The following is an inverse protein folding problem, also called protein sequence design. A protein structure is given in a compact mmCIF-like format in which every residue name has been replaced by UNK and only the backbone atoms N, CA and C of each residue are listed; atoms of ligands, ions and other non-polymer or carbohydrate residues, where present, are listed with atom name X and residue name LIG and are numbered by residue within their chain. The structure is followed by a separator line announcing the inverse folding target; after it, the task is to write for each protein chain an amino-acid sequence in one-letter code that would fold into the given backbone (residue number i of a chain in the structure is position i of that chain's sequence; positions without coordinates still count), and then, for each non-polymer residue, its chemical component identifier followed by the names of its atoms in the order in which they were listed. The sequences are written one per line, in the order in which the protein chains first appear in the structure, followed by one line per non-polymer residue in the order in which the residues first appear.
data_IF_303979779703
#
_entry.id   IF_303979779703
#
_cell.length_a   1.000
_cell.length_b   1.000
_cell.length_c   1.000
_cell.angle_alpha   90.00
_cell.angle_beta   90.00
_cell.angle_gamma   90.00
#
_symmetry.space_group_name_H-M   'P 1'
#
loop_
_entity.id
_entity.type
_entity.pdbx_description
1 polymer ?
#
# COMPACT_ATOMS: atom_id res chain seq x y z
N UNK A 1 6.25 -18.78 -3.88
CA UNK A 1 5.72 -17.64 -3.32
C UNK A 1 4.88 -17.43 -3.20
N UNK A 2 3.99 -17.23 -1.72
CA UNK A 2 3.13 -16.64 -1.05
C UNK A 2 2.68 -15.19 -1.93
N UNK A 3 1.35 -14.83 -2.02
CA UNK A 3 1.04 -13.16 -2.36
C UNK A 3 1.67 -12.25 -1.28
N UNK A 4 0.61 -12.73 -0.04
CA UNK A 4 1.20 -12.13 1.04
C UNK A 4 2.94 -11.91 1.31
N UNK A 5 3.56 -12.75 0.55
CA UNK A 5 4.84 -12.50 0.38
C UNK A 5 5.71 -10.97 -0.15
N UNK A 6 4.81 -11.62 -1.12
CA UNK A 6 5.36 -10.48 -2.90
C UNK A 6 4.48 -8.97 -1.84
N UNK A 7 3.53 -9.08 -1.64
CA UNK A 7 2.64 -7.90 -1.01
C UNK A 7 4.01 -7.19 0.10
N UNK A 8 4.37 -8.24 1.15
CA UNK A 8 4.68 -7.96 2.26
C UNK A 8 6.08 -6.52 1.57
N UNK A 9 7.16 -7.40 0.59
CA UNK A 9 8.12 -7.06 0.03
C UNK A 9 7.62 -5.14 -0.52
N UNK A 10 6.63 -5.22 -1.09
CA UNK A 10 6.36 -3.97 -1.75
C UNK A 10 6.32 -2.64 -0.04
N UNK A 11 5.61 -3.53 1.34
CA UNK A 11 5.33 -2.87 2.33
C UNK A 11 6.54 -2.34 2.69
N UNK A 12 7.67 -3.49 3.13
CA UNK A 12 8.76 -2.93 3.41
C UNK A 12 9.41 -1.60 2.62
N UNK A 13 9.81 -2.15 1.36
CA UNK A 13 9.92 -1.14 0.20
C UNK A 13 9.66 0.50 0.50
N UNK A 14 7.75 0.40 0.67
CA UNK A 14 7.91 2.03 0.80
C UNK A 14 8.10 2.25 2.15
N UNK A 15 8.14 1.33 3.30
CA UNK A 15 9.58 1.68 4.99
C UNK A 15 10.17 2.46 4.77
N UNK A 16 11.13 1.71 3.41
CA UNK A 16 12.56 2.25 3.35
C UNK A 16 12.53 3.28 2.25
N UNK A 17 11.34 3.91 1.82
CA UNK A 17 11.26 5.05 0.79
C UNK A 17 10.83 5.87 1.30
N UNK A 18 10.02 5.67 2.78
CA UNK A 18 9.52 6.85 3.88
C UNK A 18 11.72 6.93 4.56
N UNK A 19 11.74 5.92 5.37
CA UNK A 19 12.92 6.48 5.68
C UNK A 19 14.09 7.28 5.29
N UNK A 20 14.32 7.28 3.93
CA UNK A 20 15.41 7.37 3.02
C UNK A 20 14.54 9.61 3.10
N UNK A 21 13.51 9.73 2.89
CA UNK A 21 12.94 10.67 2.52
C UNK A 21 12.80 11.73 3.76
N UNK A 22 12.59 11.05 5.02
CA UNK A 22 13.12 11.53 6.44
C UNK A 22 14.25 11.60 6.50
N UNK A 23 14.98 10.96 6.48
CA UNK A 23 16.75 11.18 6.23
C UNK A 23 17.42 12.31 5.62
N UNK A 24 16.51 12.39 4.32
CA UNK A 24 17.07 12.71 3.26
C UNK A 24 17.97 14.62 3.83
N UNK A 25 19.06 14.80 3.52
CA UNK A 25 19.69 15.99 4.25
C UNK A 25 19.69 16.90 2.92
N UNK A 26 18.95 16.83 1.74
CA UNK A 26 19.15 18.01 0.39
C UNK A 26 17.76 17.56 -0.12
N UNK A 27 17.25 19.03 -0.62
CA UNK A 27 16.56 18.91 -1.54
C UNK A 27 16.31 18.03 -2.57
N UNK A 28 17.15 18.08 -2.96
CA UNK A 28 17.11 16.41 -4.51
C UNK A 28 16.92 15.44 -4.16
N UNK A 29 17.31 14.82 -2.82
CA UNK A 29 16.95 13.50 -2.14
C UNK A 29 16.26 13.39 -1.68
N UNK A 30 15.61 14.63 -1.15
CA UNK A 30 13.88 14.66 -0.77
C UNK A 30 13.00 14.47 -2.14
N UNK A 31 13.36 15.02 -3.01
CA UNK A 31 12.33 15.02 -3.80
C UNK A 31 12.70 13.77 -4.73
N UNK A 32 13.52 13.06 -4.83
CA UNK A 32 14.06 11.82 -5.58
C UNK A 32 13.20 10.82 -4.79
N UNK A 33 12.84 10.46 -2.56
CA UNK A 33 12.75 9.42 -2.54
C UNK A 33 11.21 9.87 -2.35
N UNK A 34 10.89 11.14 -2.43
CA UNK A 34 9.45 11.40 -1.94
C UNK A 34 8.89 10.65 -3.80
N UNK A 35 9.33 11.08 -4.70
CA UNK A 35 9.23 10.10 -6.06
C UNK A 35 8.75 8.32 -5.68
N UNK A 36 10.04 8.25 -5.66
CA UNK A 36 10.55 6.84 -4.98
C UNK A 36 8.70 6.21 -4.89
N UNK A 37 8.85 6.75 -3.05
CA UNK A 37 7.56 6.14 -2.21
C UNK A 37 6.11 6.39 -3.12
N UNK A 38 6.06 7.56 -3.95
CA UNK A 38 4.91 8.19 -4.82
C UNK A 38 4.65 6.63 -5.74
N UNK A 39 5.63 6.87 -6.53
CA UNK A 39 5.54 5.64 -7.63
C UNK A 39 5.07 4.04 -6.91
N UNK A 40 5.62 3.77 -5.89
CA UNK A 40 5.71 2.34 -5.08
C UNK A 40 4.43 2.07 -4.75
N UNK A 41 3.88 3.35 -4.27
CA UNK A 41 2.18 2.94 -3.29
C UNK A 41 1.19 3.50 -4.39
N UNK A 42 1.82 4.01 -5.65
CA UNK A 42 0.34 3.80 -6.08
C UNK A 42 0.32 2.90 -7.33
N UNK A 43 1.45 2.06 -7.78
CA UNK A 43 1.65 0.25 -8.06
C UNK A 43 1.37 -0.68 -7.16
N UNK A 44 1.36 -0.10 -5.98
CA UNK A 44 1.16 -1.04 -5.17
C UNK A 44 -0.33 -1.86 -5.06
N UNK A 45 -1.08 -0.69 -4.99
CA UNK A 45 -2.24 -0.15 -4.51
C UNK A 45 -3.51 -0.42 -5.46
N UNK A 46 -2.57 -0.31 -6.87
CA UNK A 46 -3.87 -0.66 -8.06
C UNK A 46 -3.29 -2.05 -8.29
N UNK A 47 -1.76 -2.91 -7.98
CA UNK A 47 -1.83 -4.09 -8.32
C UNK A 47 -2.89 -4.81 -7.45
N UNK A 48 -3.09 -4.68 -5.89
CA UNK A 48 -3.72 -4.86 -5.38
C UNK A 48 -5.81 -5.43 -5.65
N UNK A 49 -5.73 -4.11 -6.29
CA UNK A 49 -7.32 -3.66 -6.83
C UNK A 49 -7.23 -4.72 -8.14
N UNK A 50 -6.59 -4.51 -9.03
CA UNK A 50 -6.86 -5.39 -10.39
C UNK A 50 -6.01 -6.70 -9.85
N UNK A 51 -5.88 -7.12 -8.63
CA UNK A 51 -5.08 -8.91 -8.21
C UNK A 51 -5.88 -9.43 -6.90
N UNK A 52 -5.67 -8.70 -5.92
CA UNK A 52 -6.05 -9.24 -4.44
C UNK A 52 -7.53 -9.42 -4.58
N UNK A 53 -8.20 -8.42 -4.50
CA UNK A 53 -9.87 -7.54 -4.18
C UNK A 53 -10.52 -8.75 -5.29
N UNK A 54 -10.55 -8.79 -6.68
CA UNK A 54 -10.93 -10.04 -7.48
C UNK A 54 -10.98 -11.47 -6.77
N UNK A 55 -9.68 -11.59 -6.40
CA UNK A 55 -9.54 -12.72 -5.56
C UNK A 55 -10.12 -13.23 -4.35
N UNK A 56 -10.67 -12.12 -3.52
CA UNK A 56 -11.19 -11.98 -2.30
C UNK A 56 -12.47 -12.09 -2.56
N UNK A 57 -12.82 -11.39 -3.63
CA UNK A 57 -14.03 -11.69 -4.02
C UNK A 57 -14.76 -12.91 -4.40
N UNK A 58 -14.21 -14.03 -4.94
CA UNK A 58 -14.00 -15.30 -5.86
C UNK A 58 -14.11 -16.09 -4.32
N UNK A 59 -13.03 -15.94 -3.89
CA UNK A 59 -12.64 -17.08 -2.72
C UNK A 59 -13.77 -16.77 -0.83
N UNK A 60 -14.02 -15.85 -0.92
CA UNK A 60 -14.26 -15.36 0.21
C UNK A 60 -15.75 -15.25 0.91
N UNK A 61 -16.51 -15.31 -0.14
CA UNK A 61 -17.73 -14.94 -0.19
C UNK A 61 -18.46 -13.59 0.43
N UNK A 62 -20.11 -13.56 1.11
CA UNK A 62 -20.74 -12.59 1.15
C UNK A 62 -19.78 -11.30 2.27
N UNK A 63 -19.18 -11.49 3.08
CA UNK A 63 -18.34 -11.25 4.44
C UNK A 63 -17.23 -9.80 3.63
N UNK A 64 -16.92 -10.62 2.03
CA UNK A 64 -16.08 -10.40 1.37
C UNK A 64 -16.32 -8.45 0.78
N UNK A 65 -17.55 -8.29 0.71
CA UNK A 65 -18.41 -6.55 0.06
C UNK A 65 -17.79 -5.57 0.97
N UNK A 66 -17.94 -6.42 2.20
CA UNK A 66 -17.41 -4.71 3.25
C UNK A 66 -16.10 -5.02 3.48
N UNK A 67 -15.49 -5.74 3.27
CA UNK A 67 -14.10 -5.74 3.55
C UNK A 67 -13.36 -4.95 2.53
N UNK A 68 -13.81 -5.55 1.01
CA UNK A 68 -12.72 -4.72 -0.27
C UNK A 68 -13.67 -3.06 -0.29
N UNK A 69 -14.58 -3.16 0.26
CA UNK A 69 -15.23 -1.86 0.02
C UNK A 69 -14.51 -0.93 1.19
N UNK A 70 -13.96 -1.68 2.06
CA UNK A 70 -13.62 -0.83 3.45
C UNK A 70 -12.06 -0.83 2.27
N UNK A 71 -11.27 -1.80 1.97
CA UNK A 71 -10.01 -1.52 1.53
C UNK A 71 -9.79 -0.27 0.29
N UNK A 72 -10.91 -0.33 -0.78
CA UNK A 72 -11.06 0.70 -1.82
C UNK A 72 -11.17 2.13 -1.37
N UNK A 73 -11.84 2.20 0.00
CA UNK A 73 -11.94 3.56 0.24
C UNK A 73 -10.85 4.24 1.42
N UNK A 74 -10.24 3.16 1.73
CA UNK A 74 -8.95 3.51 2.23
C UNK A 74 -7.82 3.58 1.30
N UNK A 75 -7.50 3.03 0.03
CA UNK A 75 -6.98 3.24 -0.95
C UNK A 75 -7.25 4.42 -1.87
N UNK A 76 -8.63 4.77 -2.06
CA UNK A 76 -8.74 6.47 -1.97
C UNK A 76 -8.32 7.71 -1.48
N UNK A 77 -8.46 7.06 -0.23
CA UNK A 77 -7.60 8.12 0.97
C UNK A 77 -6.18 8.88 0.29
N UNK A 78 -5.58 7.06 0.89
CA UNK A 78 -4.12 6.75 0.40
C UNK A 78 -3.87 7.83 -1.07
N UNK A 79 -4.18 7.19 -2.53
CA UNK A 79 -4.23 8.01 -3.77
C UNK A 79 -4.35 9.51 -3.92
N UNK A 80 -5.42 9.90 -3.02
CA UNK A 80 -5.77 11.68 -3.03
C UNK A 80 -4.57 12.18 -2.20
N UNK A 81 -3.92 11.65 -1.45
CA UNK A 81 -2.82 11.82 -0.27
C UNK A 81 -1.57 12.19 -0.78
N UNK A 82 -1.10 10.64 -1.69
CA UNK A 82 -0.33 10.94 -2.82
C UNK A 82 -0.48 12.01 -3.94
N UNK A 83 -1.70 12.38 -4.82
CA UNK A 83 -1.56 13.10 -5.42
C UNK A 83 -0.99 14.25 -5.05
N UNK A 84 -1.57 14.92 -3.82
CA UNK A 84 -1.52 16.23 -2.88
C UNK A 84 0.08 16.40 -2.87
N UNK A 85 0.78 15.30 -1.99
CA UNK A 85 1.81 15.00 -1.44
C UNK A 85 3.04 15.26 -2.75
N UNK A 86 2.80 14.79 -4.32
CA UNK A 86 3.42 14.91 -4.83
C UNK A 86 3.91 16.30 -6.10
N UNK A 87 2.24 16.79 -5.86
CA UNK A 87 2.44 18.15 -6.55
C UNK A 87 3.08 19.62 -5.16
N UNK A 88 3.63 18.91 -4.47
CA UNK A 88 4.24 19.90 -3.13
C UNK A 88 5.79 19.51 -2.92
N UNK A 89 6.45 20.91 -2.98
CA UNK A 89 7.91 20.85 -2.56
C UNK A 89 8.17 20.65 -1.33
N UNK A 90 8.85 19.10 -1.32
CA UNK A 90 9.82 19.06 0.44
C UNK A 90 10.00 19.92 1.11
N UNK A 91 10.03 21.38 0.77
CA UNK A 91 10.23 22.59 1.22
C UNK A 91 9.13 23.40 1.86
N UNK A 92 8.02 22.47 0.99
CA UNK A 92 6.27 23.47 1.75
C UNK A 92 6.29 22.89 3.17
N UNK A 93 5.70 24.04 4.19
CA UNK A 93 5.43 23.58 5.56
C UNK A 93 4.29 22.64 5.38
N UNK A 94 3.15 22.26 4.45
CA UNK A 94 2.33 21.55 4.65
C UNK A 94 3.34 20.15 4.21
N UNK A 95 4.32 20.24 3.90
CA UNK A 95 4.26 18.71 3.59
C UNK A 95 5.10 17.46 4.30
N UNK A 96 5.50 17.78 5.73
CA UNK A 96 5.44 16.98 6.71
C UNK A 96 4.59 16.35 7.38
N UNK A 97 3.76 17.35 7.61
CA UNK A 97 2.16 16.31 8.25
C UNK A 97 1.23 15.84 6.87
N UNK A 98 1.70 16.02 5.91
CA UNK A 98 0.83 15.08 4.56
C UNK A 98 1.58 14.15 4.95
N UNK A 99 2.45 13.79 4.39
CA UNK A 99 3.64 12.49 4.78
C UNK A 99 3.24 11.72 6.03
N UNK A 100 3.17 12.35 7.08
CA UNK A 100 3.08 11.72 8.12
C UNK A 100 1.34 10.62 8.18
N UNK A 101 0.68 12.08 8.10
CA UNK A 101 -1.27 11.50 7.80
C UNK A 101 -0.95 10.26 6.93
N UNK A 102 -0.24 10.41 5.57
CA UNK A 102 -0.09 9.17 4.84
C UNK A 102 0.30 7.97 4.99
N UNK A 103 1.11 8.39 5.77
CA UNK A 103 2.42 6.75 6.54
C UNK A 103 1.20 6.30 7.43
N UNK A 104 0.46 6.95 8.03
CA UNK A 104 -0.05 6.39 9.33
C UNK A 104 -1.61 5.95 9.13
N UNK A 105 -2.02 6.42 7.52
CA UNK A 105 -3.21 5.74 6.92
C UNK A 105 -2.63 4.73 6.25
N UNK A 106 -1.51 4.47 5.61
CA UNK A 106 -0.68 3.58 5.02
C UNK A 106 -0.72 2.34 5.65
N UNK A 107 0.21 2.65 7.23
CA UNK A 107 0.39 0.97 7.82
C UNK A 107 -0.83 0.94 8.57
N UNK A 108 -2.37 1.32 8.76
CA UNK A 108 -2.80 1.05 9.64
C UNK A 108 -3.85 0.30 8.13
N UNK A 109 -4.08 0.36 7.26
CA UNK A 109 -4.21 -0.16 5.80
C UNK A 109 -3.66 -1.21 5.79
N UNK A 110 -2.07 -1.59 6.11
CA UNK A 110 -1.14 -2.72 6.16
C UNK A 110 -1.29 -3.70 7.06
N UNK A 111 -1.63 -3.20 8.28
CA UNK A 111 -1.83 -3.64 9.57
C UNK A 111 -2.92 -4.75 9.07
N UNK A 112 -4.53 -4.28 8.37
CA UNK A 112 -5.07 -4.62 8.45
C UNK A 112 -5.36 -5.42 7.50
N UNK A 113 -4.60 -5.41 6.56
CA UNK A 113 -4.39 -6.43 5.45
C UNK A 113 -3.77 -7.85 5.73
N UNK A 114 -2.79 -7.14 6.46
CA UNK A 114 -1.58 -9.01 6.99
C UNK A 114 -2.28 -9.51 8.21
N UNK A 115 -3.14 -8.84 9.21
CA UNK A 115 -3.90 -9.64 9.92
C UNK A 115 -4.86 -10.50 9.59
N UNK A 116 -5.56 -10.05 8.80
CA UNK A 116 -7.08 -9.93 8.65
C UNK A 116 -7.27 -10.79 7.40
N UNK A 117 -6.83 -10.05 5.54
CA UNK A 117 -7.20 -10.49 4.62
C UNK A 117 -6.30 -11.07 4.04
N UNK A 118 -4.90 -11.57 3.94
CA UNK A 118 -3.76 -12.32 3.81
C UNK A 118 -3.95 -13.57 4.21
N UNK A 119 -4.51 -13.40 5.57
CA UNK A 119 -4.61 -15.12 6.32
C UNK A 119 -6.42 -15.72 5.86
N UNK A 120 -6.86 -14.81 5.54
CA UNK A 120 -8.26 -15.02 4.99
C UNK A 120 -8.20 -16.24 3.44
N UNK A 121 -7.52 -15.28 2.79
CA UNK A 121 -7.34 -15.40 0.96
C UNK A 121 -6.53 -16.26 1.01
N UNK A 122 -5.39 -16.88 1.64
CA UNK A 122 -4.23 -17.82 1.80
C UNK A 122 -5.02 -19.09 2.08
N UNK A 123 -5.89 -18.95 3.03
CA UNK A 123 -6.51 -20.41 3.45
C UNK A 123 -7.64 -20.44 2.78
N UNK A 124 -8.61 -20.03 1.96
CA UNK A 124 -9.69 -19.91 1.19
C UNK A 124 -8.84 -20.20 -0.48
N UNK A 125 -7.84 -19.85 -0.58
CA UNK A 125 -7.72 -20.04 -2.18
C UNK A 125 -7.32 -21.03 -2.13
N UNK A 126 -7.55 -21.87 -3.39
CA UNK A 126 -6.82 -23.17 -4.30
C UNK A 126 -5.21 -22.87 -4.09
N UNK A 127 -4.85 -24.06 -3.30
CA UNK A 127 -3.25 -23.89 -3.43
C UNK A 127 -2.98 -23.79 -4.83
N UNK A 128 -1.54 -23.85 -5.57
CA UNK A 128 -1.53 -23.45 -6.54
C UNK A 128 -1.01 -25.38 -6.56
N UNK A 129 -1.78 -25.92 -7.66
CA UNK A 129 -1.46 -27.44 -7.87
C UNK A 129 -0.26 -27.66 -8.37
N UNK A 130 1.37 -27.68 -7.81
CA UNK A 130 2.51 -28.21 -8.35
C UNK A 130 2.44 -28.96 -9.36
N UNK A 131 2.09 -29.28 -10.41
CA UNK A 131 2.77 -29.90 -11.51
C UNK A 131 3.84 -30.34 -11.75
N UNK A 132 4.64 -31.26 -11.46
CA UNK A 132 6.15 -31.31 -11.16
C UNK A 132 6.24 -31.54 -12.66
#
# INVERSE_FOLDING_TARGET
MLVSQAIGQDHCYLDECYDKLTGASTTEDKVKWRNMLVWNLARHAISEELTVYPAMEQHLGAREKELTKTDFAQHQAVKNDISKLQSLSPADSQFPSLLEQLMDDLHRHIEHEKETDMPLLETRSPKPSLKG
#
